data_IF_981151078550
#
_entry.id   IF_981151078550
#
_cell.length_a   1.000
_cell.length_b   1.000
_cell.length_c   1.000
_cell.angle_alpha   90.00
_cell.angle_beta   90.00
_cell.angle_gamma   90.00
#
_symmetry.space_group_name_H-M   'P 1'
#
loop_
_entity.id
_entity.type
_entity.pdbx_description
1 polymer ?
#
# COMPACT_ATOMS: atom_id res chain seq x y z
N UNK A 1 -55.56 -33.92 41.23
CA UNK A 1 -57.06 -34.39 41.51
C UNK A 1 -57.45 -34.01 40.11
N UNK A 2 -57.46 -35.21 39.51
CA UNK A 2 -58.88 -35.76 37.92
C UNK A 2 -58.00 -34.53 36.68
N UNK A 3 -57.45 -35.13 35.51
CA UNK A 3 -58.14 -36.06 34.58
C UNK A 3 -59.88 -35.68 34.27
N UNK A 4 -60.13 -35.49 32.85
CA UNK A 4 -59.21 -36.60 31.74
C UNK A 4 -60.01 -35.90 30.43
N UNK A 5 -59.37 -36.00 29.21
CA UNK A 5 -59.82 -36.46 27.67
C UNK A 5 -61.07 -35.98 27.39
N UNK A 6 -60.73 -36.01 26.32
CA UNK A 6 -62.06 -36.32 24.74
C UNK A 6 -61.04 -35.65 23.70
N UNK A 7 -61.06 -37.34 22.83
CA UNK A 7 -60.55 -37.53 22.10
C UNK A 7 -62.07 -37.66 21.17
N UNK A 8 -62.03 -36.76 19.82
CA UNK A 8 -63.06 -36.96 18.27
C UNK A 8 -62.56 -37.05 17.17
N UNK A 9 -62.76 -37.80 16.49
CA UNK A 9 -62.77 -37.89 15.08
C UNK A 9 -63.84 -37.66 14.48
N UNK A 10 -63.52 -36.49 13.22
CA UNK A 10 -64.33 -37.38 12.34
C UNK A 10 -64.32 -35.84 10.99
N UNK A 11 -63.72 -36.18 9.80
CA UNK A 11 -64.45 -36.87 8.45
C UNK A 11 -63.98 -36.00 7.42
N UNK A 12 -63.52 -36.64 6.73
CA UNK A 12 -63.28 -36.60 4.82
C UNK A 12 -64.61 -35.92 4.11
N UNK A 13 -64.33 -34.26 3.87
CA UNK A 13 -65.14 -34.22 2.71
C UNK A 13 -63.89 -33.53 1.59
N UNK A 14 -64.22 -33.89 0.24
CA UNK A 14 -63.33 -33.43 -0.75
C UNK A 14 -64.01 -32.21 -1.72
N UNK A 15 -62.91 -31.58 -2.20
CA UNK A 15 -63.05 -30.74 -3.44
C UNK A 15 -62.85 -29.49 -2.87
N UNK A 16 -61.35 -28.74 -3.77
CA UNK A 16 -61.81 -27.54 -4.06
C UNK A 16 -60.21 -27.76 -4.94
N UNK A 17 -59.93 -28.28 -5.56
CA UNK A 17 -59.19 -27.59 -7.14
C UNK A 17 -59.04 -26.43 -7.09
N UNK A 18 -58.21 -25.60 -6.41
CA UNK A 18 -58.49 -24.06 -6.88
C UNK A 18 -56.81 -24.36 -7.45
N UNK A 19 -56.33 -23.74 -8.68
CA UNK A 19 -55.18 -23.47 -9.53
C UNK A 19 -54.69 -22.26 -8.59
N UNK A 20 -53.55 -22.85 -8.15
CA UNK A 20 -52.46 -21.77 -7.83
C UNK A 20 -51.37 -21.75 -8.35
N UNK A 21 -51.24 -21.27 -9.48
CA UNK A 21 -50.35 -21.17 -10.26
C UNK A 21 -49.72 -19.75 -10.16
N UNK A 22 -49.43 -19.86 -8.76
CA UNK A 22 -48.46 -18.50 -8.43
C UNK A 22 -46.97 -18.19 -8.99
N UNK A 23 -46.95 -17.16 -9.52
CA UNK A 23 -45.19 -17.44 -9.84
C UNK A 23 -44.12 -17.36 -8.70
N UNK A 24 -43.72 -18.39 -8.80
CA UNK A 24 -42.38 -18.51 -8.27
C UNK A 24 -41.53 -17.76 -8.85
N UNK A 25 -41.77 -16.28 -9.24
CA UNK A 25 -40.13 -14.99 -9.16
C UNK A 25 -39.49 -16.00 -8.39
N UNK A 26 -38.27 -16.83 -8.16
CA UNK A 26 -37.24 -16.41 -7.48
C UNK A 26 -36.72 -15.19 -7.83
N UNK A 27 -36.93 -14.48 -6.98
CA UNK A 27 -35.51 -13.19 -6.63
C UNK A 27 -34.36 -14.33 -6.73
N UNK A 28 -33.05 -14.32 -7.86
CA UNK A 28 -32.23 -15.01 -7.39
C UNK A 28 -31.39 -13.86 -6.42
N UNK A 29 -31.36 -13.85 -4.97
CA UNK A 29 -30.41 -13.46 -4.13
C UNK A 29 -28.82 -13.84 -5.01
N UNK A 30 -28.55 -12.54 -5.65
CA UNK A 30 -27.48 -12.57 -5.62
C UNK A 30 -26.26 -12.96 -4.74
N UNK A 31 -25.30 -14.55 -4.97
CA UNK A 31 -24.75 -14.69 -3.31
C UNK A 31 -23.98 -13.96 -3.31
N UNK A 32 -24.19 -13.92 -1.95
CA UNK A 32 -23.52 -12.74 -0.83
C UNK A 32 -22.15 -13.04 -1.04
N UNK A 33 -21.25 -12.07 -1.42
CA UNK A 33 -19.69 -12.40 -1.50
C UNK A 33 -19.86 -12.52 -0.12
N UNK A 34 -19.12 -13.56 0.67
CA UNK A 34 -18.70 -14.30 1.94
C UNK A 34 -17.40 -13.43 2.07
N UNK A 35 -16.73 -12.67 0.88
CA UNK A 35 -15.02 -12.37 1.02
C UNK A 35 -15.78 -10.69 1.60
N UNK A 36 -16.57 -10.16 1.54
CA UNK A 36 -17.05 -8.51 1.68
C UNK A 36 -17.17 -8.25 3.45
N UNK A 37 -17.28 -9.61 4.06
CA UNK A 37 -17.68 -9.62 5.52
C UNK A 37 -15.92 -10.13 6.68
N UNK A 38 -14.99 -10.74 5.56
CA UNK A 38 -14.27 -11.26 6.27
C UNK A 38 -12.98 -10.38 7.06
N UNK A 39 -12.66 -9.79 8.10
CA UNK A 39 -11.37 -9.33 8.46
C UNK A 39 -10.32 -9.39 7.37
N UNK A 40 -9.78 -8.45 6.69
CA UNK A 40 -8.30 -8.87 5.91
C UNK A 40 -7.46 -8.82 7.59
N UNK A 41 -6.49 -9.73 6.42
CA UNK A 41 -5.20 -10.18 6.90
C UNK A 41 -4.16 -10.11 5.89
N UNK A 42 -3.04 -8.93 6.38
CA UNK A 42 -1.68 -8.77 5.13
C UNK A 42 -0.52 -9.52 5.93
N UNK A 43 -1.17 -11.05 5.54
CA UNK A 43 0.19 -11.91 6.19
C UNK A 43 1.51 -12.04 5.19
N UNK A 44 2.04 -11.54 5.27
CA UNK A 44 3.92 -11.62 5.30
C UNK A 44 4.57 -10.35 4.50
N UNK A 45 3.96 -9.47 5.18
CA UNK A 45 4.24 -7.94 5.25
C UNK A 45 4.11 -7.29 6.01
N UNK A 46 5.42 -7.83 7.30
CA UNK A 46 5.24 -6.94 8.51
C UNK A 46 6.14 -5.93 8.30
N UNK A 47 7.28 -6.26 7.78
CA UNK A 47 8.40 -5.76 8.18
C UNK A 47 8.89 -5.33 6.92
N UNK A 48 9.18 -4.41 5.76
CA UNK A 48 9.83 -4.56 5.21
C UNK A 48 10.74 -3.01 4.79
N UNK A 49 11.23 -3.43 3.38
CA UNK A 49 12.35 -2.24 3.08
C UNK A 49 11.72 -1.64 1.51
N UNK A 50 11.77 -0.14 1.71
CA UNK A 50 11.31 0.36 -0.11
C UNK A 50 13.38 0.06 -0.60
N UNK A 51 12.97 -0.77 -2.14
CA UNK A 51 13.59 -0.27 -3.13
C UNK A 51 14.01 1.27 -3.87
N UNK A 52 13.73 2.30 -3.23
CA UNK A 52 13.91 3.38 -4.00
C UNK A 52 15.28 3.96 -4.34
N UNK A 53 15.01 4.79 -5.72
CA UNK A 53 15.68 4.96 -6.65
C UNK A 53 16.69 3.77 -7.71
N UNK A 54 16.07 3.33 -7.61
CA UNK A 54 15.87 2.06 -8.78
C UNK A 54 15.57 1.94 -9.95
N UNK A 55 13.67 1.67 -9.49
CA UNK A 55 13.32 2.22 -11.11
C UNK A 55 12.11 2.77 -11.34
N UNK A 56 12.36 3.80 -9.94
CA UNK A 56 11.55 4.89 -10.04
C UNK A 56 12.81 6.36 -9.26
N UNK A 57 11.91 7.49 -9.27
CA UNK A 57 13.08 8.69 -8.78
C UNK A 57 14.31 8.28 -9.40
N UNK A 58 14.68 8.15 -10.90
CA UNK A 58 16.50 7.86 -11.35
C UNK A 58 16.46 8.43 -12.45
N UNK A 59 17.98 8.43 -12.90
CA UNK A 59 18.29 8.87 -14.15
C UNK A 59 17.75 8.68 -15.32
N UNK A 60 17.13 6.89 -15.15
CA UNK A 60 16.20 6.56 -16.08
C UNK A 60 17.26 5.70 -17.14
N UNK A 61 18.50 5.00 -16.50
CA UNK A 61 19.62 4.45 -17.71
C UNK A 61 19.69 3.21 -17.62
N UNK A 62 20.18 2.42 -18.64
CA UNK A 62 20.10 1.01 -18.48
C UNK A 62 21.35 0.77 -17.50
N UNK A 63 22.64 1.56 -17.33
CA UNK A 63 23.90 1.27 -16.29
C UNK A 63 23.52 1.65 -15.02
N UNK A 64 22.27 2.12 -14.58
CA UNK A 64 21.40 2.39 -13.54
C UNK A 64 21.13 1.43 -13.00
N UNK A 65 19.93 0.74 -13.81
CA UNK A 65 19.11 -0.21 -13.67
C UNK A 65 19.92 -1.56 -13.63
N UNK A 66 21.15 -1.95 -14.29
CA UNK A 66 21.83 -2.83 -14.24
C UNK A 66 22.69 -3.02 -12.99
N UNK A 67 22.83 -1.90 -11.97
CA UNK A 67 24.14 -1.58 -11.08
C UNK A 67 23.73 -1.18 -9.87
N UNK A 68 22.52 -0.66 -9.69
CA UNK A 68 21.60 0.31 -8.45
C UNK A 68 21.07 -0.60 -7.45
N UNK A 69 20.24 -1.74 -7.90
CA UNK A 69 20.00 -2.76 -6.58
C UNK A 69 20.41 -4.18 -7.63
N UNK A 70 21.10 -5.12 -6.70
CA UNK A 70 21.09 -6.33 -7.43
C UNK A 70 20.61 -7.42 -6.72
N UNK A 71 20.99 -8.58 -7.03
CA UNK A 71 20.99 -9.93 -6.30
C UNK A 71 21.61 -9.93 -5.13
N UNK A 72 22.65 -9.53 -4.92
CA UNK A 72 23.18 -9.01 -3.30
C UNK A 72 22.41 -8.07 -2.44
N UNK A 73 22.31 -6.95 -2.86
CA UNK A 73 21.34 -6.55 -2.11
C UNK A 73 20.31 -7.03 -1.43
N UNK A 74 19.64 -7.87 -2.33
CA UNK A 74 18.14 -8.14 -1.77
C UNK A 74 18.58 -9.37 -0.85
N UNK A 75 19.69 -10.58 -1.20
CA UNK A 75 20.10 -10.94 -0.20
C UNK A 75 20.42 -10.65 1.03
N UNK A 76 20.89 -9.11 1.44
CA UNK A 76 21.66 -8.14 1.92
C UNK A 76 19.86 -7.78 3.34
N UNK A 77 18.93 -7.74 2.37
CA UNK A 77 17.87 -7.64 3.36
C UNK A 77 17.24 -8.39 3.90
N UNK A 78 17.11 -9.64 3.23
CA UNK A 78 16.56 -11.13 3.57
C UNK A 78 17.44 -11.00 5.15
N UNK A 79 18.53 -10.48 5.25
CA UNK A 79 19.46 -10.73 6.76
C UNK A 79 18.79 -9.93 7.73
N UNK A 80 17.98 -9.04 7.33
CA UNK A 80 17.39 -7.78 8.42
C UNK A 80 15.90 -8.14 9.24
N UNK A 81 16.16 -9.66 9.01
CA UNK A 81 14.61 -9.79 9.84
C UNK A 81 13.24 -9.46 9.01
N UNK A 82 13.48 -8.87 7.39
CA UNK A 82 12.25 -8.29 6.71
C UNK A 82 11.87 -9.21 5.70
N UNK A 83 10.45 -9.03 5.87
CA UNK A 83 9.42 -10.01 5.12
C UNK A 83 9.45 -9.90 3.95
N UNK A 84 9.38 -8.42 3.28
CA UNK A 84 8.94 -7.83 2.22
C UNK A 84 10.06 -6.66 1.56
N UNK A 85 9.71 -6.35 0.40
CA UNK A 85 10.34 -5.55 0.00
C UNK A 85 9.27 -4.67 -0.58
N UNK A 86 9.39 -3.63 -1.01
CA UNK A 86 8.57 -2.37 -1.31
C UNK A 86 9.20 -2.14 -2.98
N UNK A 87 8.43 -1.99 -4.26
CA UNK A 87 9.54 -1.58 -5.43
C UNK A 87 8.69 -0.82 -6.19
N UNK A 88 9.09 0.65 -6.03
CA UNK A 88 8.75 1.77 -6.50
C UNK A 88 9.08 1.86 -8.14
N UNK A 89 7.94 1.58 -9.26
CA UNK A 89 8.36 1.77 -10.58
C UNK A 89 7.38 2.73 -11.09
N UNK A 90 8.52 3.39 -12.03
CA UNK A 90 7.50 4.49 -12.91
C UNK A 90 6.99 4.03 -14.55
N UNK A 91 6.16 4.34 -14.84
CA UNK A 91 5.16 4.01 -15.69
C UNK A 91 6.29 4.06 -17.13
N UNK A 92 7.01 4.77 -17.34
CA UNK A 92 7.65 5.23 -18.65
C UNK A 92 8.79 4.12 -18.85
N UNK A 93 9.06 3.37 -17.44
CA UNK A 93 9.60 1.99 -17.81
C UNK A 93 9.12 0.94 -18.23
N UNK A 94 7.75 0.83 -18.14
CA UNK A 94 7.16 -0.25 -18.34
C UNK A 94 6.22 0.35 -19.87
N UNK A 95 5.97 1.37 -19.94
CA UNK A 95 5.25 1.16 -21.10
C UNK A 95 6.02 2.78 -22.24
N UNK A 96 5.83 2.92 -23.40
CA UNK A 96 6.00 3.92 -23.99
C UNK A 96 4.95 5.18 -23.90
N UNK A 97 5.40 6.35 -24.78
CA UNK A 97 4.52 7.34 -25.01
C UNK A 97 3.00 6.78 -25.26
N UNK A 98 3.26 6.27 -26.07
CA UNK A 98 1.47 5.40 -26.85
C UNK A 98 0.90 4.34 -26.48
N UNK A 99 1.45 4.22 -25.27
CA UNK A 99 1.01 2.80 -23.94
C UNK A 99 1.36 1.63 -24.28
N UNK A 100 2.33 1.33 -25.53
CA UNK A 100 2.94 -0.13 -25.68
C UNK A 100 3.95 -0.52 -24.79
N UNK A 101 3.97 -2.05 -24.00
CA UNK A 101 4.46 -2.27 -23.10
C UNK A 101 6.20 -2.80 -23.70
N UNK A 102 6.91 -1.97 -22.44
CA UNK A 102 8.17 -1.98 -22.91
C UNK A 102 8.67 -3.60 -22.13
N UNK A 103 8.86 -4.50 -23.02
CA UNK A 103 9.21 -5.63 -22.25
C UNK A 103 10.80 -5.84 -21.44
N UNK A 104 11.40 -4.97 -21.60
CA UNK A 104 12.66 -4.88 -21.60
C UNK A 104 12.76 -4.23 -19.45
N UNK A 105 11.87 -2.93 -19.52
CA UNK A 105 11.66 -2.47 -18.60
C UNK A 105 10.87 -3.32 -18.02
N UNK A 106 9.41 -4.01 -17.98
CA UNK A 106 9.29 -5.37 -17.25
C UNK A 106 10.23 -6.77 -16.52
N UNK A 107 11.55 -6.70 -17.27
CA UNK A 107 12.32 -7.79 -17.09
C UNK A 107 13.37 -7.25 -15.80
N UNK A 108 12.90 -5.65 -15.42
CA UNK A 108 14.08 -5.55 -14.07
C UNK A 108 13.02 -6.28 -12.93
N UNK A 109 11.77 -5.97 -13.48
CA UNK A 109 10.41 -6.67 -11.95
C UNK A 109 10.60 -7.83 -12.44
N UNK A 110 10.64 -8.58 -13.00
CA UNK A 110 10.62 -10.30 -13.22
C UNK A 110 11.80 -10.18 -12.35
N UNK A 111 13.69 -9.81 -12.84
CA UNK A 111 14.74 -10.40 -11.92
C UNK A 111 14.22 -9.72 -10.33
N UNK A 112 13.50 -8.67 -9.98
CA UNK A 112 13.45 -8.35 -8.67
C UNK A 112 12.50 -9.85 -7.77
N UNK A 113 11.56 -9.67 -8.73
CA UNK A 113 10.71 -10.57 -8.03
C UNK A 113 11.30 -12.08 -7.94
N UNK A 114 11.91 -12.69 -9.14
CA UNK A 114 12.82 -13.47 -8.98
C UNK A 114 13.73 -13.85 -7.67
N UNK A 115 14.46 -12.47 -7.49
CA UNK A 115 15.77 -12.54 -6.09
C UNK A 115 14.91 -12.43 -5.21
N UNK A 116 13.47 -11.78 -4.84
CA UNK A 116 12.47 -11.63 -4.07
C UNK A 116 12.06 -13.18 -3.27
N UNK A 117 11.61 -14.35 -4.34
CA UNK A 117 11.45 -15.35 -3.81
C UNK A 117 12.55 -16.09 -3.52
N UNK A 118 14.13 -16.12 -4.71
CA UNK A 118 15.12 -16.76 -3.82
C UNK A 118 15.55 -16.55 -2.54
N UNK A 119 15.31 -15.58 -1.79
CA UNK A 119 15.58 -14.93 -0.41
C UNK A 119 14.63 -15.39 0.66
N UNK A 120 13.28 -15.76 -0.05
CA UNK A 120 12.14 -15.89 0.83
C UNK A 120 11.21 -14.64 1.40
N UNK A 121 11.87 -13.50 0.38
CA UNK A 121 11.18 -12.42 0.45
C UNK A 121 9.50 -12.31 0.06
N UNK A 122 8.73 -11.31 0.21
CA UNK A 122 7.51 -10.98 -0.33
C UNK A 122 7.69 -9.85 -0.80
N UNK A 123 7.02 -9.57 -2.17
CA UNK A 123 7.53 -8.23 -2.93
C UNK A 123 5.71 -6.99 -3.22
N UNK A 124 5.98 -6.01 -2.63
CA UNK A 124 4.88 -4.83 -3.53
C UNK A 124 5.15 -4.11 -4.33
N UNK A 125 4.42 -4.70 -5.42
CA UNK A 125 5.06 -3.82 -6.98
C UNK A 125 3.77 -2.24 -6.63
N UNK A 126 4.70 -1.37 -6.49
CA UNK A 126 4.21 0.19 -6.58
C UNK A 126 4.34 0.89 -7.43
N UNK A 127 2.91 1.25 -8.85
CA UNK A 127 3.21 2.44 -9.52
C UNK A 127 3.63 3.47 -8.83
N UNK A 128 5.06 4.23 -9.13
CA UNK A 128 5.18 5.08 -8.38
C UNK A 128 4.65 6.30 -9.40
N UNK A 129 4.44 6.70 -10.21
CA UNK A 129 3.65 7.52 -11.29
C UNK A 129 2.99 6.94 -12.22
N UNK A 130 2.15 7.44 -13.05
CA UNK A 130 1.52 7.25 -14.15
C UNK A 130 1.32 8.20 -15.00
N UNK A 131 1.20 7.38 -16.26
CA UNK A 131 0.83 8.84 -17.42
C UNK A 131 -0.15 10.09 -17.38
N UNK A 132 0.60 11.45 -16.92
CA UNK A 132 -0.06 12.30 -16.66
C UNK A 132 -0.46 12.91 -15.32
N UNK A 133 0.58 11.52 -14.34
CA UNK A 133 0.55 11.82 -12.77
C UNK A 133 2.00 11.64 -12.14
N UNK A 134 2.70 12.49 -12.05
CA UNK A 134 3.30 12.55 -11.17
C UNK A 134 3.79 13.54 -9.76
N UNK A 135 4.17 12.70 -8.52
CA UNK A 135 3.88 13.32 -7.14
C UNK A 135 5.16 14.54 -6.58
N UNK A 136 6.04 14.33 -7.83
CA UNK A 136 7.37 15.28 -7.74
C UNK A 136 6.99 16.37 -8.39
N UNK A 137 7.07 17.78 -7.64
CA UNK A 137 7.00 19.19 -8.29
C UNK A 137 7.18 19.40 -9.64
N UNK A 138 8.79 18.86 -9.80
CA UNK A 138 9.65 19.36 -10.85
C UNK A 138 9.38 18.63 -12.53
N UNK A 139 8.22 17.72 -12.48
CA UNK A 139 7.70 16.73 -13.57
C UNK A 139 6.64 17.55 -13.82
N UNK A 140 6.69 17.75 -15.58
CA UNK A 140 5.32 18.43 -15.89
C UNK A 140 4.85 17.13 -16.58
N UNK A 141 3.70 16.30 -15.64
CA UNK A 141 2.98 15.60 -15.55
C UNK A 141 1.62 16.13 -14.96
N UNK A 142 0.22 15.81 -15.71
CA UNK A 142 -0.87 16.55 -15.81
C UNK A 142 -1.86 15.18 -16.77
N UNK A 143 -3.11 15.85 -15.82
CA UNK A 143 -4.90 15.35 -16.37
C UNK A 143 -5.00 14.12 -16.40
N UNK A 144 -4.40 12.59 -15.32
CA UNK A 144 -4.63 11.91 -15.37
C UNK A 144 -5.57 12.21 -14.87
N UNK A 145 -6.54 12.62 -13.32
CA UNK A 145 -8.02 12.89 -12.90
C UNK A 145 -8.81 13.42 -13.98
N UNK A 146 -8.74 14.19 -14.86
CA UNK A 146 -9.43 14.72 -15.93
C UNK A 146 -9.55 14.05 -16.88
N UNK A 147 -8.74 13.24 -17.40
CA UNK A 147 -8.56 12.17 -18.67
C UNK A 147 -9.40 11.22 -18.42
N UNK A 148 -10.15 10.14 -18.96
CA UNK A 148 -10.71 9.75 -19.07
C UNK A 148 -9.92 8.33 -20.11
N UNK A 149 -9.26 8.85 -20.73
CA UNK A 149 -8.10 8.23 -21.79
C UNK A 149 -6.70 7.53 -21.20
N UNK A 150 -6.15 8.57 -20.00
CA UNK A 150 -4.88 8.64 -18.91
C UNK A 150 -5.29 7.00 -18.27
N UNK A 151 -6.78 7.32 -17.77
CA UNK A 151 -7.36 6.56 -16.62
C UNK A 151 -7.14 5.08 -17.28
N UNK A 152 -7.77 5.28 -18.49
CA UNK A 152 -7.86 3.71 -19.24
C UNK A 152 -6.23 3.26 -19.83
N UNK A 153 -5.80 3.96 -20.08
CA UNK A 153 -4.06 3.83 -19.85
C UNK A 153 -3.63 3.06 -18.34
N UNK A 154 -3.99 3.34 -17.74
CA UNK A 154 -3.43 3.08 -16.17
C UNK A 154 -4.40 1.52 -15.94
N UNK A 155 -5.45 1.12 -15.99
CA UNK A 155 -6.16 0.53 -16.09
C UNK A 155 -5.48 -0.68 -16.85
N UNK A 156 -5.18 -0.52 -17.97
CA UNK A 156 -4.36 -1.34 -19.07
C UNK A 156 -3.19 -1.82 -18.47
N UNK A 157 -2.33 -0.57 -18.13
CA UNK A 157 -1.00 -1.41 -17.53
C UNK A 157 -1.20 -2.09 -16.31
N UNK A 158 -2.48 -1.76 -15.47
CA UNK A 158 -2.49 -2.74 -14.35
C UNK A 158 -2.82 -4.10 -14.61
N UNK A 159 -3.94 -4.40 -15.81
CA UNK A 159 -4.02 -5.39 -16.12
C UNK A 159 -2.53 -6.40 -16.55
N UNK A 160 -1.96 -5.37 -17.61
CA UNK A 160 -0.77 -6.35 -18.01
C UNK A 160 -0.31 -6.70 -16.61
N UNK A 161 -0.24 -5.96 -15.91
CA UNK A 161 0.54 -6.23 -14.17
C UNK A 161 0.18 -7.50 -13.73
N UNK A 162 -1.25 -7.62 -13.39
CA UNK A 162 -1.67 -8.30 -13.10
C UNK A 162 -1.26 -9.72 -13.91
N UNK A 163 -1.76 -9.76 -15.30
CA UNK A 163 -1.03 -11.02 -15.94
C UNK A 163 0.15 -11.70 -15.98
N UNK A 164 0.99 -11.01 -15.90
CA UNK A 164 2.27 -11.56 -15.32
C UNK A 164 2.81 -12.17 -14.11
N UNK A 165 2.29 -10.66 -12.91
CA UNK A 165 2.47 -11.23 -11.63
C UNK A 165 1.42 -11.78 -10.71
N UNK A 166 0.60 -12.04 -11.11
CA UNK A 166 -0.44 -12.09 -10.55
C UNK A 166 0.14 -14.11 -9.56
N UNK A 167 0.10 -14.50 -8.56
CA UNK A 167 0.42 -15.51 -7.79
C UNK A 167 -0.90 -15.77 -6.66
N UNK A 168 -1.25 -17.33 -6.47
CA UNK A 168 -1.90 -17.14 -5.59
C UNK A 168 -1.64 -17.50 -4.10
N UNK A 169 -0.38 -17.51 -3.69
CA UNK A 169 0.06 -17.69 -2.78
C UNK A 169 0.61 -16.41 -1.64
N UNK A 170 0.01 -15.34 -2.52
CA UNK A 170 -0.10 -14.24 -1.67
C UNK A 170 1.50 -13.08 -1.60
N UNK A 171 2.69 -13.95 -1.91
CA UNK A 171 3.60 -13.26 -2.33
C UNK A 171 4.68 -12.10 -2.98
N UNK A 172 2.87 -11.89 -3.89
CA UNK A 172 2.95 -10.13 -4.84
C UNK A 172 1.79 -9.66 -4.41
N UNK A 173 1.78 -8.37 -4.07
CA UNK A 173 1.27 -7.62 -3.83
C UNK A 173 1.31 -6.41 -4.67
N UNK A 174 0.16 -5.45 -5.15
CA UNK A 174 0.07 -4.25 -6.02
C UNK A 174 -0.13 -2.95 -5.01
N UNK A 175 0.04 -2.09 -5.15
CA UNK A 175 0.10 -0.75 -4.86
C UNK A 175 -0.37 0.09 -6.20
N UNK A 176 -1.79 0.70 -5.97
CA UNK A 176 -2.14 1.26 -7.26
C UNK A 176 -1.25 2.33 -7.63
N UNK A 177 -1.61 3.66 -6.98
CA UNK A 177 -0.29 4.62 -7.36
C UNK A 177 0.03 4.61 -6.05
N UNK A 178 1.25 5.66 -5.89
CA UNK A 178 2.25 6.40 -5.20
C UNK A 178 1.63 7.79 -4.90
N UNK A 179 1.54 8.00 -3.39
CA UNK A 179 1.69 10.00 -3.11
C UNK A 179 0.40 10.46 -3.88
N UNK A 180 -0.94 10.28 -4.11
CA UNK A 180 -1.97 11.29 -4.60
C UNK A 180 -1.89 12.97 -3.63
N UNK A 181 -1.81 13.80 -4.34
CA UNK A 181 -1.23 15.35 -4.27
C UNK A 181 -2.59 16.07 -3.59
N UNK A 182 -2.84 16.39 -4.05
CA UNK A 182 -4.36 17.10 -3.80
C UNK A 182 -5.72 16.52 -3.57
N UNK A 183 -6.32 17.00 -2.27
CA UNK A 183 -7.76 16.50 -1.39
C UNK A 183 -8.85 16.62 -2.86
N UNK A 184 -8.53 17.51 -3.73
CA UNK A 184 -9.61 18.08 -4.77
C UNK A 184 -9.82 16.37 -5.50
N UNK A 185 -8.57 15.68 -5.49
CA UNK A 185 -8.98 14.32 -6.07
C UNK A 185 -9.65 13.37 -5.53
N UNK A 186 -9.77 13.52 -4.17
CA UNK A 186 -9.89 12.53 -3.47
C UNK A 186 -11.52 11.21 -3.91
N UNK A 187 -12.64 12.61 -4.18
CA UNK A 187 -13.54 11.12 -5.27
C UNK A 187 -13.30 10.81 -6.46
N UNK A 188 -12.56 11.02 -7.02
CA UNK A 188 -12.03 10.70 -8.43
C UNK A 188 -11.38 9.36 -8.19
N UNK A 189 -10.83 9.49 -7.43
CA UNK A 189 -9.62 9.05 -7.43
C UNK A 189 -10.12 7.88 -6.48
N UNK A 190 -11.31 7.94 -5.55
CA UNK A 190 -11.78 6.70 -5.31
C UNK A 190 -12.76 5.97 -5.94
N UNK A 191 -13.03 6.23 -6.45
CA UNK A 191 -13.54 5.62 -8.31
C UNK A 191 -12.67 4.68 -9.03
N UNK A 192 -11.44 5.80 -9.35
CA UNK A 192 -10.20 5.06 -9.71
C UNK A 192 -10.07 3.93 -9.21
N UNK A 193 -9.93 3.75 -7.90
CA UNK A 193 -9.45 2.52 -6.68
C UNK A 193 -9.95 1.44 -7.33
N UNK A 194 -11.78 1.84 -7.41
CA UNK A 194 -12.75 0.58 -7.29
C UNK A 194 -12.84 0.53 -8.91
N UNK A 195 -12.89 1.05 -10.07
CA UNK A 195 -12.70 0.69 -11.60
C UNK A 195 -11.42 -0.08 -11.77
N UNK A 196 -10.05 0.02 -10.87
CA UNK A 196 -9.20 -0.61 -11.19
C UNK A 196 -8.91 -1.75 -10.62
N UNK A 197 -9.41 -1.72 -9.14
CA UNK A 197 -9.72 -3.04 -8.57
C UNK A 197 -10.67 -3.88 -9.34
N UNK A 198 -11.96 -3.72 -9.69
CA UNK A 198 -12.85 -4.43 -10.25
C UNK A 198 -12.24 -5.12 -11.87
N UNK A 199 -10.78 -4.49 -12.44
CA UNK A 199 -10.50 -5.25 -13.70
C UNK A 199 -9.22 -6.30 -13.45
N UNK A 200 -8.23 -5.77 -12.08
CA UNK A 200 -7.19 -6.79 -11.52
C UNK A 200 -8.47 -7.79 -11.06
N UNK A 201 -9.44 -8.24 -9.99
CA UNK A 201 -9.89 -8.70 -9.85
C UNK A 201 -10.41 -9.90 -10.81
N UNK A 202 -10.68 -10.01 -12.01
CA UNK A 202 -11.52 -10.51 -13.15
C UNK A 202 -9.85 -11.25 -13.86
N UNK A 203 -8.52 -10.85 -12.79
CA UNK A 203 -6.97 -11.62 -13.35
C UNK A 203 -6.85 -12.16 -12.58
N UNK A 204 -6.84 -11.48 -10.88
CA UNK A 204 -6.00 -11.76 -9.85
C UNK A 204 -6.77 -11.94 -8.59
N UNK A 205 -7.64 -12.32 -8.39
CA UNK A 205 -8.83 -12.91 -7.41
C UNK A 205 -8.37 -12.52 -6.43
N UNK A 206 -6.82 -13.01 -5.99
CA UNK A 206 -6.32 -13.32 -4.48
C UNK A 206 -5.40 -12.64 -4.39
N UNK A 207 -4.83 -12.01 -5.06
CA UNK A 207 -3.87 -10.58 -4.67
C UNK A 207 -4.37 -9.50 -4.01
N UNK A 208 -3.42 -9.20 -2.88
CA UNK A 208 -3.54 -7.89 -2.24
C UNK A 208 -2.81 -6.81 -2.92
N UNK A 209 -4.22 -5.11 -2.45
CA UNK A 209 -4.13 -4.72 -3.38
C UNK A 209 -4.12 -3.35 -2.16
N UNK A 210 -2.59 -3.11 -2.30
CA UNK A 210 -2.78 -1.31 -1.56
C UNK A 210 -3.25 -0.15 -2.40
N UNK A 211 -3.53 0.79 -1.03
CA UNK A 211 -4.38 1.52 -1.99
C UNK A 211 -3.72 2.98 -0.62
N UNK A 212 -3.74 4.20 -1.56
CA UNK A 212 -2.88 5.22 -0.39
C UNK A 212 -4.23 6.52 -0.88
N UNK A 213 -4.55 7.60 0.08
CA UNK A 213 -5.36 8.72 0.12
C UNK A 213 -4.20 9.57 -0.25
N UNK A 214 -5.25 10.85 -0.98
CA UNK A 214 -4.15 12.45 -0.78
C UNK A 214 -3.12 12.66 -0.13
N UNK A 215 -2.78 14.03 -0.18
CA UNK A 215 -1.97 14.34 0.90
C UNK A 215 -0.35 13.60 0.96
N UNK A 216 -0.22 12.99 -0.10
CA UNK A 216 1.29 11.79 0.11
C UNK A 216 1.18 11.02 0.43
N UNK A 217 -0.35 10.14 0.15
CA UNK A 217 -0.52 9.33 1.50
C UNK A 217 -0.72 9.27 3.24
N UNK A 218 -0.80 10.85 3.20
CA UNK A 218 -1.41 11.36 4.69
C UNK A 218 -1.81 9.75 5.40
N UNK A 219 -2.01 9.63 6.58
CA UNK A 219 -2.92 9.05 7.77
C UNK A 219 -4.33 10.05 7.88
N UNK A 220 -4.18 11.11 7.82
CA UNK A 220 -5.42 11.76 7.65
C UNK A 220 -6.54 11.98 6.69
N UNK A 221 -5.77 10.92 5.10
CA UNK A 221 -6.67 11.57 4.44
C UNK A 221 -6.95 9.67 4.46
N UNK A 222 -6.81 8.60 5.16
CA UNK A 222 -7.30 7.61 5.13
C UNK A 222 -8.77 7.05 5.48
N UNK A 223 -9.14 8.40 6.51
CA UNK A 223 -10.59 8.04 6.74
C UNK A 223 -11.74 8.39 5.68
N UNK A 224 -11.07 9.26 4.50
CA UNK A 224 -12.10 9.93 3.53
C UNK A 224 -11.59 8.66 2.28
N UNK A 225 -10.90 7.44 2.24
CA UNK A 225 -10.97 6.04 1.43
C UNK A 225 -12.40 5.47 1.72
N UNK A 226 -13.34 4.97 0.39
CA UNK A 226 -13.98 4.28 0.17
C UNK A 226 -13.96 2.84 0.97
N UNK A 227 -14.89 2.27 1.53
CA UNK A 227 -14.68 0.68 2.08
C UNK A 227 -14.26 0.04 1.31
N UNK A 228 -13.27 -0.96 1.32
CA UNK A 228 -12.33 -1.71 0.87
C UNK A 228 -14.01 -3.03 -0.16
N UNK A 229 -13.15 -2.95 -1.40
CA UNK A 229 -13.88 -3.91 -2.25
C UNK A 229 -14.22 -5.52 -1.74
N UNK A 230 -12.95 -5.48 -1.33
CA UNK A 230 -12.85 -6.98 -0.53
C UNK A 230 -12.24 -7.28 0.45
N UNK A 231 -11.84 -8.50 1.24
CA UNK A 231 -10.80 -8.84 2.28
C UNK A 231 -9.54 -8.89 1.51
N UNK A 232 -9.07 -8.58 0.73
CA UNK A 232 -7.69 -8.18 -0.02
C UNK A 232 -6.89 -6.78 -0.40
N UNK A 233 -8.43 -5.35 0.42
CA UNK A 233 -7.25 -4.53 -0.22
C UNK A 233 -7.47 -4.03 1.26
N UNK A 234 -6.15 -3.46 1.07
CA UNK A 234 -5.29 -2.59 2.50
C UNK A 234 -5.56 -1.62 2.18
N UNK A 235 -5.42 -0.80 3.55
CA UNK A 235 -5.08 0.84 3.73
C UNK A 235 -3.57 1.54 3.46
N UNK A 236 -2.83 2.01 2.55
CA UNK A 236 -1.81 2.44 2.41
C UNK A 236 -1.51 3.89 3.31
N UNK A 237 -0.96 4.59 4.50
CA UNK A 237 -0.67 5.79 4.35
C UNK A 237 1.31 5.57 4.45
N UNK A 238 1.60 7.14 4.18
CA UNK A 238 3.38 7.21 4.32
C UNK A 238 3.26 8.15 5.36
N UNK A 239 4.40 7.92 6.37
CA UNK A 239 4.92 8.95 7.58
C UNK A 239 6.32 9.24 7.97
N UNK A 240 6.31 10.77 7.70
CA UNK A 240 7.46 11.61 7.57
C UNK A 240 7.45 12.31 8.65
N UNK A 241 6.55 12.49 9.64
CA UNK A 241 6.25 13.08 10.54
C UNK A 241 7.11 13.36 12.21
N UNK A 242 7.67 14.23 12.87
CA UNK A 242 7.51 15.92 12.11
C UNK A 242 8.09 16.03 11.33
N UNK A 243 7.57 16.71 9.90
CA UNK A 243 8.36 16.98 8.67
C UNK A 243 9.70 17.82 9.15
N UNK A 244 9.96 18.79 9.98
CA UNK A 244 10.92 19.61 10.73
C UNK A 244 12.06 18.49 10.88
N UNK A 245 11.68 17.90 11.66
CA UNK A 245 13.12 16.39 12.01
C UNK A 245 13.47 15.69 11.17
N UNK A 246 12.39 15.22 9.83
CA UNK A 246 12.69 13.81 9.64
C UNK A 246 13.20 14.53 7.83
N UNK A 247 12.72 16.02 6.92
CA UNK A 247 13.36 16.26 6.18
C UNK A 247 14.38 17.63 6.28
N UNK A 248 14.80 17.89 7.85
CA UNK A 248 15.73 18.66 7.71
C UNK A 248 16.74 19.46 6.97
N UNK A 249 16.50 20.50 6.38
CA UNK A 249 17.94 20.57 5.16
C UNK A 249 17.43 20.49 3.83
N UNK A 250 16.04 19.60 4.18
CA UNK A 250 15.92 18.93 2.28
C UNK A 250 15.87 20.01 1.63
N UNK A 251 16.41 20.16 0.49
CA UNK A 251 16.36 21.55 -0.64
C UNK A 251 14.71 21.57 -1.35
N UNK A 252 13.89 20.52 -1.45
CA UNK A 252 12.74 20.32 -1.88
C UNK A 252 11.61 20.65 -0.99
N UNK A 253 11.76 20.80 0.44
CA UNK A 253 10.52 20.97 1.24
C UNK A 253 10.43 22.69 1.30
N UNK A 254 9.70 22.97 1.15
CA UNK A 254 9.25 24.68 0.64
C UNK A 254 9.54 25.69 1.74
N UNK A 255 10.50 26.62 1.87
CA UNK A 255 11.02 27.27 3.11
C UNK A 255 11.85 26.75 3.52
N UNK A 256 12.51 25.59 3.44
CA UNK A 256 13.17 24.35 4.59
C UNK A 256 15.08 25.50 4.01
N UNK A 257 15.25 26.22 5.29
CA UNK A 257 16.85 26.34 4.63
C UNK A 257 18.01 25.12 4.76
N UNK A 258 18.56 24.50 3.39
CA UNK A 258 19.60 23.64 3.33
C UNK A 258 20.47 22.88 4.77
N UNK A 259 21.10 25.00 5.73
CA UNK A 259 21.75 24.12 6.59
C UNK A 259 20.97 24.42 7.78
N UNK A 260 19.52 24.34 7.99
CA UNK A 260 18.50 23.84 9.34
C UNK A 260 18.76 22.47 9.46
N UNK A 261 19.18 22.48 10.92
CA UNK A 261 19.22 21.15 11.88
C UNK A 261 18.42 21.18 13.25
N UNK A 262 17.63 20.20 12.98
CA UNK A 262 17.08 19.90 14.28
C UNK A 262 17.21 18.57 15.00
N UNK A 263 18.08 18.91 16.46
CA UNK A 263 17.72 17.42 17.57
C UNK A 263 17.01 17.32 18.01
N UNK A 264 16.92 15.60 18.03
CA UNK A 264 15.58 15.05 18.29
C UNK A 264 14.94 15.24 19.59
N UNK A 265 15.57 15.72 20.92
CA UNK A 265 14.81 16.47 21.84
C UNK A 265 14.90 17.81 21.82
N UNK A 266 14.74 18.52 20.46
CA UNK A 266 14.43 19.70 20.73
C UNK A 266 13.10 19.62 19.46
N UNK A 267 12.58 18.91 19.12
CA UNK A 267 11.83 19.00 17.61
C UNK A 267 10.41 18.99 18.93
N UNK A 268 9.48 19.48 18.08
CA UNK A 268 8.08 20.18 18.63
C UNK A 268 7.24 19.71 17.63
N UNK A 269 5.90 18.85 18.08
CA UNK A 269 5.77 18.19 19.09
C UNK A 269 7.22 17.36 19.60
N UNK A 270 6.99 16.79 20.80
CA UNK A 270 8.21 16.37 21.24
C UNK A 270 7.97 14.31 20.81
N UNK A 271 8.70 13.86 20.05
CA UNK A 271 8.74 12.61 19.34
C UNK A 271 9.09 11.63 20.59
N UNK A 272 7.73 10.90 20.43
CA UNK A 272 7.25 9.83 21.32
C UNK A 272 6.78 8.72 20.63
N UNK A 273 6.29 7.47 20.78
CA UNK A 273 5.48 6.57 20.60
C UNK A 273 3.78 7.10 20.84
N UNK A 274 3.52 7.64 22.06
CA UNK A 274 2.27 8.16 21.89
C UNK A 274 1.77 9.32 21.03
N UNK A 275 2.58 10.18 20.54
CA UNK A 275 2.68 11.65 19.80
C UNK A 275 2.12 10.56 18.32
N UNK A 276 2.94 9.40 17.93
CA UNK A 276 2.67 8.17 16.75
C UNK A 276 1.04 8.10 16.59
N UNK A 277 0.72 7.09 17.97
CA UNK A 277 -0.04 6.51 18.23
C UNK A 277 -1.84 7.37 17.84
N UNK A 278 -1.50 8.59 18.62
CA UNK A 278 -2.47 9.81 18.48
C UNK A 278 -2.86 9.73 17.42
N UNK A 279 -1.53 10.09 16.56
CA UNK A 279 -1.39 10.79 15.17
C UNK A 279 -2.27 9.99 14.16
N UNK A 280 -2.38 8.29 14.38
CA UNK A 280 -2.28 7.19 13.37
C UNK A 280 -3.89 6.76 14.20
N UNK A 281 -4.68 7.50 15.20
CA UNK A 281 -5.25 6.72 15.62
C UNK A 281 -6.83 7.04 14.82
N UNK A 282 -7.30 8.48 14.28
CA UNK A 282 -7.96 8.08 13.23
C UNK A 282 -7.74 7.33 11.78
N UNK A 283 -6.53 7.19 11.43
CA UNK A 283 -6.39 5.96 10.00
C UNK A 283 -7.11 4.53 10.48
N UNK A 284 -6.73 4.51 11.89
CA UNK A 284 -6.36 3.21 12.52
C UNK A 284 -7.89 3.00 12.89
N UNK A 285 -9.02 3.84 12.85
CA UNK A 285 -10.01 3.70 13.46
C UNK A 285 -11.04 3.02 11.90
N UNK A 286 -10.47 4.58 11.24
CA UNK A 286 -10.99 4.04 10.10
C UNK A 286 -10.96 2.50 9.23
N UNK A 287 -9.88 2.33 9.20
CA UNK A 287 -9.39 0.77 8.72
C UNK A 287 -10.03 -0.45 9.49
N UNK A 288 -10.25 -0.11 10.75
CA UNK A 288 -11.12 -1.76 12.05
C UNK A 288 -12.12 -1.45 11.52
N UNK A 289 -13.32 -0.17 11.51
CA UNK A 289 -14.56 0.17 11.03
C UNK A 289 -14.81 -0.51 9.24
N UNK A 290 -13.93 -0.13 8.37
CA UNK A 290 -14.24 -0.88 7.16
C UNK A 290 -13.63 -2.26 7.01
N UNK A 291 -12.80 -2.89 8.07
CA UNK A 291 -12.54 -4.61 7.72
C UNK A 291 -11.51 -4.48 7.36
N UNK A 292 -10.53 -4.02 7.08
CA UNK A 292 -9.18 -3.73 6.86
C UNK A 292 -7.86 -3.52 7.48
N UNK A 293 -6.91 -3.78 7.41
CA UNK A 293 -5.93 -3.02 8.11
C UNK A 293 -4.95 -2.20 7.14
N UNK A 294 -4.21 -1.24 7.89
CA UNK A 294 -3.02 -0.24 7.92
C UNK A 294 -1.53 -0.75 7.65
N UNK A 295 -1.32 -0.03 6.58
CA UNK A 295 0.56 -0.50 6.55
C UNK A 295 0.74 0.76 5.72
N UNK A 296 2.35 1.15 6.56
CA UNK A 296 2.80 2.18 5.94
C UNK A 296 4.02 1.76 5.59
N UNK A 297 3.32 2.38 4.13
CA UNK A 297 4.66 2.04 2.68
C UNK A 297 6.02 3.31 2.47
N UNK A 298 5.54 4.02 3.30
CA UNK A 298 6.96 4.85 3.98
C UNK A 298 7.33 5.49 4.92
N UNK A 299 8.59 5.35 5.68
CA UNK A 299 8.77 6.23 6.38
C UNK A 299 10.48 6.09 6.58
N UNK A 300 10.70 7.23 7.61
CA UNK A 300 12.41 7.44 7.46
C UNK A 300 12.55 8.98 8.13
N UNK A 301 13.73 9.16 8.06
CA UNK A 301 15.20 10.44 8.30
C UNK A 301 15.85 10.46 7.43
N UNK A 302 15.43 11.73 6.93
CA UNK A 302 16.72 12.37 6.16
C UNK A 302 18.25 12.15 6.49
N UNK A 303 19.56 12.05 5.44
CA UNK A 303 20.77 11.39 5.73
C UNK A 303 21.86 13.00 6.75
N UNK A 304 20.64 13.70 6.71
CA UNK A 304 21.19 15.39 7.44
C UNK A 304 21.05 15.43 8.68
N UNK A 305 20.08 14.48 9.40
CA UNK A 305 19.72 13.81 10.82
C UNK A 305 21.30 13.41 11.43
N UNK A 306 21.24 13.66 12.52
CA UNK A 306 22.55 13.18 13.21
C UNK A 306 22.25 11.43 13.64
N UNK A 307 22.65 10.42 13.40
CA UNK A 307 22.54 9.18 13.32
C UNK A 307 21.57 8.73 14.42
N UNK A 308 22.10 8.95 15.94
CA UNK A 308 21.73 8.47 16.96
C UNK A 308 20.22 9.17 17.29
N UNK A 309 20.28 10.75 16.89
CA UNK A 309 18.83 11.32 16.35
C UNK A 309 17.83 10.64 15.73
N UNK A 310 18.12 9.87 14.41
CA UNK A 310 17.53 9.17 13.54
C UNK A 310 17.29 7.77 14.31
N UNK A 311 17.84 7.22 15.16
CA UNK A 311 17.83 5.95 15.66
C UNK A 311 16.74 6.08 17.09
N UNK A 312 16.71 7.08 17.35
CA UNK A 312 15.47 7.68 18.81
C UNK A 312 14.34 7.49 18.08
N UNK A 313 14.02 8.56 16.97
CA UNK A 313 12.75 8.36 16.12
C UNK A 313 12.68 6.97 15.58
N UNK A 314 13.20 6.24 15.15
CA UNK A 314 13.14 5.09 14.26
C UNK A 314 12.58 4.34 15.29
N UNK A 315 13.28 4.28 16.98
CA UNK A 315 12.38 3.90 18.33
C UNK A 315 10.96 3.99 18.31
N UNK A 316 10.80 5.42 18.59
CA UNK A 316 9.26 5.95 18.95
C UNK A 316 8.54 5.57 17.78
N UNK A 317 8.92 5.18 16.17
CA UNK A 317 7.65 5.56 15.50
C UNK A 317 7.12 3.74 14.89
N UNK A 318 8.65 3.06 15.30
CA UNK A 318 8.07 1.51 15.26
C UNK A 318 7.67 1.10 16.29
N UNK A 319 7.66 1.26 17.69
CA UNK A 319 6.59 0.97 19.24
C UNK A 319 5.77 1.06 18.99
N UNK A 320 5.23 2.31 18.36
CA UNK A 320 3.74 2.85 17.93
C UNK A 320 3.05 1.88 16.73
N UNK A 321 3.74 1.76 15.46
CA UNK A 321 3.71 0.13 15.17
C UNK A 321 2.99 -0.57 15.41
N UNK A 322 4.40 -1.35 16.56
CA UNK A 322 3.82 -2.53 16.64
C UNK A 322 2.74 -2.34 18.15
N UNK A 323 2.49 -0.95 18.82
CA UNK A 323 1.23 -1.39 19.77
C UNK A 323 0.01 -1.40 18.82
N UNK A 324 0.08 -0.52 17.20
CA UNK A 324 -0.63 -0.14 16.77
C UNK A 324 -1.21 -2.04 15.67
N UNK A 325 -0.31 -2.72 15.93
CA UNK A 325 -0.42 -3.88 14.78
C UNK A 325 -0.15 -2.98 13.84
N UNK A 326 0.56 -1.92 12.71
CA UNK A 326 0.94 -1.83 11.80
C UNK A 326 1.85 -1.92 11.01
N UNK A 327 1.79 -2.67 9.76
CA UNK A 327 2.76 -3.32 8.66
C UNK A 327 3.61 -1.98 8.41
N UNK A 328 4.52 -2.34 7.73
CA UNK A 328 5.40 -0.91 7.41
C UNK A 328 6.60 -1.46 6.58
N UNK A 329 6.65 -0.21 5.50
CA UNK A 329 8.20 -0.60 4.80
C UNK A 329 8.83 0.47 5.24
N UNK A 330 10.56 0.65 5.28
CA UNK A 330 11.14 1.55 5.23
C UNK A 330 12.11 2.23 4.29
N UNK A 331 11.65 3.83 4.14
CA UNK A 331 12.26 4.63 2.97
C UNK A 331 13.32 4.77 3.58
N UNK A 332 14.50 4.22 2.78
CA UNK A 332 14.78 3.15 1.77
C UNK A 332 16.24 2.81 2.30
N UNK A 333 16.56 1.36 1.56
CA UNK A 333 17.51 0.86 1.32
C UNK A 333 18.84 1.47 1.02
N UNK A 334 19.16 2.01 0.38
CA UNK A 334 20.26 2.90 0.23
C UNK A 334 20.11 4.29 -0.48
N UNK A 335 20.86 4.78 -0.56
CA UNK A 335 20.63 6.67 -0.95
C UNK A 335 19.67 6.88 -0.84
N UNK A 336 18.79 7.87 -2.20
CA UNK A 336 17.54 8.40 -2.26
C UNK A 336 17.79 9.55 -0.78
N UNK A 337 18.56 9.76 -0.30
CA UNK A 337 18.51 11.22 0.88
C UNK A 337 18.41 10.57 2.37
N UNK A 338 17.74 8.89 2.26
CA UNK A 338 17.32 8.05 3.28
C UNK A 338 18.07 6.65 3.83
N UNK A 339 19.02 6.57 3.17
CA UNK A 339 19.44 5.64 2.71
C UNK A 339 20.01 4.31 4.25
N UNK A 340 19.44 3.30 4.60
CA UNK A 340 19.92 2.71 5.99
C UNK A 340 21.10 2.13 5.60
N UNK A 341 21.50 1.84 4.69
CA UNK A 341 22.88 1.24 4.00
C UNK A 341 23.73 1.78 4.09
N UNK A 342 23.52 3.03 3.99
CA UNK A 342 24.69 3.76 3.72
C UNK A 342 25.59 4.28 4.75
N UNK A 343 26.91 3.99 4.42
CA UNK A 343 28.28 4.23 5.44
C UNK A 343 27.78 5.09 6.44
N UNK A 344 27.29 5.81 6.56
CA UNK A 344 27.35 7.06 7.43
C UNK A 344 25.92 6.55 8.84
N UNK A 345 25.41 5.38 8.35
CA UNK A 345 24.53 4.73 9.38
C UNK A 345 25.19 3.52 9.90
N UNK A 346 26.29 2.99 9.84
CA UNK A 346 27.23 1.76 9.82
C UNK A 346 26.92 1.66 11.47
N UNK A 347 27.42 2.88 12.05
CA UNK A 347 27.47 2.71 13.81
C UNK A 347 26.38 1.96 14.41
N UNK A 348 24.98 2.59 14.01
CA UNK A 348 23.56 2.25 14.50
C UNK A 348 22.62 1.54 13.99
N UNK A 349 23.27 1.02 12.44
CA UNK A 349 22.22 0.00 11.26
C UNK A 349 21.88 -1.13 12.16
N UNK A 350 22.43 -1.43 12.95
CA UNK A 350 22.27 -3.22 13.46
C UNK A 350 20.91 -2.72 14.65
N UNK A 351 21.05 -1.60 15.42
CA UNK A 351 20.08 -1.16 16.18
C UNK A 351 18.48 -1.09 15.66
N UNK A 352 19.11 -0.09 14.21
CA UNK A 352 17.44 0.37 13.34
C UNK A 352 17.17 -0.83 12.97
N UNK A 353 17.72 -2.15 12.56
CA UNK A 353 17.37 -3.55 12.07
C UNK A 353 16.20 -4.16 12.99
N UNK A 354 16.77 -3.58 13.87
CA UNK A 354 15.97 -4.64 14.77
C UNK A 354 14.30 -4.11 15.02
N UNK A 355 14.38 -2.66 14.66
CA UNK A 355 13.08 -1.86 14.72
C UNK A 355 12.18 -1.95 13.91
N UNK A 356 13.30 -2.26 12.50
CA UNK A 356 12.01 -2.26 11.09
C UNK A 356 10.91 -3.01 10.92
#
# INVERSE_FOLDING_TARGET
>A
MKLMHLTRKLKKTSDFQINARILHKRNACKPIDERKYRMTEFTGYRKGVNLGGWLSQCCHTKEHYDSFITEDDIKVISGWMTDHVRLPVDYNLLEDENGNFNEEGFGYIDNAVKWAKNYGLNIIIDLHKTAGFSFDKGENESGFFESPALQERFYKLWEHIAKRYAVSDGSIAFELLNEVTEQSYKDIWNNIIKNCIERIRRIAPDTYILVGGYWQNSPDAVPDLEAPYDDKVIYNFHCYDPLMFTHQGAYWVENMSKDFRLPFDKAEPPITPEYFIEKFSRANEAAKKNGTVLYCGEYGVIDLAEPEDALKWFKAINTAFDRLGISRAVWSYKKMDFGISDSRMDNIRSEIIKYL
#
